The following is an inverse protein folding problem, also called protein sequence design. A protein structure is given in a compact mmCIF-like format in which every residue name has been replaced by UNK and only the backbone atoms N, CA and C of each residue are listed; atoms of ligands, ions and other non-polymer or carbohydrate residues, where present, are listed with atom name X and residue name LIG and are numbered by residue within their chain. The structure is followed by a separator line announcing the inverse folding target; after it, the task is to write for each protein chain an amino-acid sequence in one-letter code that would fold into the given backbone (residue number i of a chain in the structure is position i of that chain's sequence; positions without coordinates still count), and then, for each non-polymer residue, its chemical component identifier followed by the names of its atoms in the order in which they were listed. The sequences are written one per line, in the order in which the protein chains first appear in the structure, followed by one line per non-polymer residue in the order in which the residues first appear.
data_IF_850279856867
#
_entry.id   IF_850279856867
#
_cell.length_a   1.000
_cell.length_b   1.000
_cell.length_c   1.000
_cell.angle_alpha   90.00
_cell.angle_beta   90.00
_cell.angle_gamma   90.00
#
_symmetry.space_group_name_H-M   'P 1'
#
loop_
_entity.id
_entity.type
_entity.pdbx_description
1 polymer ?
#
# COMPACT_ATOMS: atom_id res chain seq x y z
N UNK A 1 8.38 10.99 9.71
CA UNK A 1 8.11 10.15 10.41
C UNK A 1 9.13 8.62 9.96
N UNK A 2 9.27 7.67 10.79
CA UNK A 2 9.98 6.40 10.41
C UNK A 2 10.01 5.83 8.96
N UNK A 3 10.72 5.79 7.99
CA UNK A 3 10.83 4.99 6.79
C UNK A 3 9.85 3.47 7.43
N UNK A 4 9.17 3.17 5.74
CA UNK A 4 8.36 1.97 5.71
C UNK A 4 9.31 0.94 5.56
N UNK A 5 9.79 -0.40 5.99
CA UNK A 5 10.75 -1.15 5.91
C UNK A 5 9.77 -2.75 5.77
N UNK A 6 9.99 -3.18 4.73
CA UNK A 6 9.34 -4.56 4.44
C UNK A 6 10.64 -5.56 4.09
N UNK A 7 10.42 -6.52 4.94
CA UNK A 7 11.75 -7.94 4.60
C UNK A 7 10.77 -8.87 3.43
N UNK A 8 12.59 -8.89 2.57
CA UNK A 8 12.22 -9.75 1.07
C UNK A 8 11.83 -11.03 1.48
N UNK A 9 10.61 -11.45 0.89
CA UNK A 9 10.22 -12.60 1.26
C UNK A 9 9.82 -13.25 -0.19
N UNK A 10 9.82 -14.88 -0.89
CA UNK A 10 9.07 -15.32 -1.75
C UNK A 10 8.08 -14.60 -2.28
N UNK A 11 6.89 -13.71 -2.26
CA UNK A 11 6.32 -12.99 -2.84
C UNK A 11 6.41 -11.71 -2.80
N UNK A 12 7.52 -10.99 -2.33
CA UNK A 12 8.23 -9.69 -2.29
C UNK A 12 9.35 -9.79 -2.52
N UNK A 13 9.94 -10.46 -3.29
CA UNK A 13 11.42 -9.83 -3.82
C UNK A 13 12.18 -8.99 -3.96
N UNK A 14 13.61 -8.66 -4.77
CA UNK A 14 14.11 -7.78 -5.25
C UNK A 14 13.69 -7.48 -6.66
N UNK A 15 12.87 -8.64 -7.26
CA UNK A 15 11.96 -7.86 -8.55
C UNK A 15 10.79 -6.85 -8.37
N UNK A 16 10.08 -7.44 -7.09
CA UNK A 16 9.26 -5.77 -6.43
C UNK A 16 9.76 -4.95 -5.98
N UNK A 17 11.27 -4.81 -5.51
CA UNK A 17 11.66 -3.75 -5.08
C UNK A 17 12.75 -3.07 -6.36
N UNK A 18 12.65 -1.96 -6.18
CA UNK A 18 13.24 -1.11 -7.31
C UNK A 18 15.01 -1.08 -6.31
N UNK A 19 16.36 -1.46 -7.10
CA UNK A 19 17.33 -1.54 -6.23
C UNK A 19 18.25 -0.29 -5.73
N UNK A 20 17.29 1.09 -6.08
CA UNK A 20 17.20 1.80 -5.19
C UNK A 20 17.25 1.96 -3.66
N UNK A 21 15.51 0.90 -3.45
CA UNK A 21 15.33 0.60 -1.98
C UNK A 21 15.32 -0.54 -1.60
N UNK A 22 16.44 -1.02 -2.12
CA UNK A 22 16.89 -2.68 -1.89
C UNK A 22 17.87 -1.73 -0.49
N UNK A 23 17.87 -2.52 0.93
CA UNK A 23 18.50 -2.54 2.18
C UNK A 23 19.28 -3.50 2.93
N UNK A 24 20.03 -3.82 3.74
CA UNK A 24 19.92 -4.76 4.32
C UNK A 24 20.26 -4.42 5.77
N UNK A 25 19.48 -5.10 6.98
CA UNK A 25 19.57 -4.66 8.49
C UNK A 25 21.23 -4.53 8.91
N UNK A 26 21.19 -4.15 10.55
CA UNK A 26 22.39 -4.41 11.03
C UNK A 26 22.49 -6.33 11.00
N UNK A 27 21.93 -7.15 11.02
CA UNK A 27 21.67 -8.56 11.43
C UNK A 27 21.25 -9.20 10.21
N UNK A 28 22.12 -8.80 8.59
CA UNK A 28 21.95 -9.11 7.65
C UNK A 28 20.83 -9.57 6.73
N UNK A 29 19.51 -8.88 7.32
CA UNK A 29 18.09 -9.48 6.95
C UNK A 29 17.94 -8.77 5.70
N UNK A 30 17.74 -9.27 4.59
CA UNK A 30 17.65 -8.04 3.32
C UNK A 30 16.17 -7.61 3.24
N UNK A 31 16.19 -6.19 2.99
CA UNK A 31 14.88 -5.40 3.11
C UNK A 31 14.62 -4.19 1.60
N UNK A 32 13.23 -3.78 1.52
CA UNK A 32 13.24 -2.92 0.63
C UNK A 32 12.47 -1.86 2.17
N UNK A 33 13.33 -1.13 1.98
CA UNK A 33 13.16 0.81 2.77
C UNK A 33 12.75 1.58 1.51
N UNK A 34 11.25 1.92 2.32
CA UNK A 34 10.37 2.93 1.77
C UNK A 34 10.59 4.23 2.77
N UNK A 35 10.76 5.73 1.57
CA UNK A 35 10.44 6.81 2.90
C UNK A 35 9.03 6.79 2.85
N UNK A 36 8.59 6.95 4.27
CA UNK A 36 7.14 7.04 4.75
C UNK A 36 6.66 8.33 5.16
N UNK A 37 5.90 8.63 4.84
CA UNK A 37 5.02 10.40 5.03
C UNK A 37 3.52 10.31 6.22
N UNK A 38 3.47 11.45 6.47
CA UNK A 38 1.92 11.49 7.41
C UNK A 38 1.46 12.00 6.81
N UNK A 39 0.43 11.79 6.29
CA UNK A 39 -0.77 13.02 5.45
C UNK A 39 -1.57 13.55 6.31
N UNK A 40 -1.96 14.44 6.74
CA UNK A 40 -3.46 14.81 7.59
C UNK A 40 -4.30 15.59 6.57
N UNK A 41 -5.52 15.34 6.78
CA UNK A 41 -6.38 15.75 5.91
C UNK A 41 -6.95 17.11 6.61
N UNK A 42 -7.87 18.00 6.22
CA UNK A 42 -8.31 19.56 6.81
C UNK A 42 -8.89 19.11 8.03
N UNK A 43 -9.82 17.94 7.98
CA UNK A 43 -10.85 17.23 9.17
C UNK A 43 -9.48 16.40 10.15
N UNK A 44 -8.66 16.28 9.86
CA UNK A 44 -7.36 16.00 11.05
C UNK A 44 -7.23 14.73 10.96
N UNK A 45 -7.99 13.86 10.21
CA UNK A 45 -7.25 12.12 10.20
C UNK A 45 -6.15 12.43 9.43
N UNK A 46 -5.23 11.71 9.96
CA UNK A 46 -3.84 11.25 9.62
C UNK A 46 -3.48 10.11 8.39
N UNK A 47 -2.52 9.85 8.03
CA UNK A 47 -2.49 8.62 7.04
C UNK A 47 -1.25 8.31 6.88
N UNK A 48 -0.58 7.01 6.74
CA UNK A 48 0.38 6.86 6.63
C UNK A 48 1.21 6.80 5.03
N UNK A 49 1.66 7.26 4.64
CA UNK A 49 1.44 7.16 2.51
C UNK A 49 3.36 7.04 2.53
N UNK A 50 3.50 6.18 1.36
CA UNK A 50 4.56 5.85 0.91
C UNK A 50 4.21 6.83 -0.80
N UNK A 51 5.64 7.36 -0.73
CA UNK A 51 5.42 8.30 -2.47
C UNK A 51 7.24 8.03 -2.02
N UNK A 52 7.24 7.39 -3.44
CA UNK A 52 9.06 6.84 -3.52
C UNK A 52 9.83 7.68 -5.04
N UNK A 53 8.61 8.25 -5.36
CA UNK A 53 9.45 9.50 -6.54
C UNK A 53 8.26 10.46 -7.35
N UNK A 54 9.35 11.42 -6.90
CA UNK A 54 8.45 12.56 -8.27
C UNK A 54 8.10 12.66 -9.31
N UNK A 55 6.75 12.43 -8.97
CA UNK A 55 5.42 12.57 -10.59
C UNK A 55 4.82 13.68 -10.68
N UNK A 56 5.21 14.81 -11.48
CA UNK A 56 4.44 15.93 -11.30
C UNK A 56 3.00 15.66 -11.13
N UNK A 57 2.71 15.03 -12.16
CA UNK A 57 1.49 14.98 -12.51
C UNK A 57 0.21 14.35 -11.23
N UNK A 58 1.06 13.49 -10.78
CA UNK A 58 0.11 12.65 -9.56
C UNK A 58 0.86 13.32 -8.15
N UNK A 59 1.45 14.33 -8.11
CA UNK A 59 2.15 15.28 -6.85
C UNK A 59 1.79 16.46 -7.05
N UNK A 60 1.90 16.93 -7.59
CA UNK A 60 0.95 18.70 -7.99
C UNK A 60 -0.18 18.71 -9.06
N UNK A 61 -1.40 18.39 -7.91
CA UNK A 61 -2.44 18.06 -9.11
C UNK A 61 -3.08 19.85 -8.86
N UNK A 62 -3.76 20.01 -9.73
CA UNK A 62 -5.37 20.79 -9.65
C UNK A 62 -6.10 20.71 -8.39
N UNK A 63 -7.29 21.31 -8.26
CA UNK A 63 -8.21 20.97 -7.27
C UNK A 63 -9.35 20.24 -7.75
N UNK A 64 -9.51 18.88 -7.58
CA UNK A 64 -10.63 18.45 -7.84
C UNK A 64 -11.70 18.35 -6.88
N UNK A 65 -13.33 18.40 -7.56
CA UNK A 65 -14.38 19.14 -7.46
C UNK A 65 -15.13 17.83 -7.89
N UNK A 66 -15.48 16.40 -6.80
CA UNK A 66 -15.91 15.61 -7.16
C UNK A 66 -16.93 15.63 -6.97
N UNK A 67 -18.03 15.04 -8.08
CA UNK A 67 -19.26 15.25 -8.25
C UNK A 67 -20.33 14.44 -7.47
N UNK A 68 -21.36 15.18 -7.22
CA UNK A 68 -22.04 14.02 -6.83
C UNK A 68 -22.33 12.80 -6.84
N UNK A 69 -22.88 12.13 -5.86
CA UNK A 69 -22.89 10.84 -5.72
C UNK A 69 -21.12 10.16 -6.52
N UNK A 70 -20.32 10.77 -6.14
CA UNK A 70 -18.95 10.00 -6.76
C UNK A 70 -17.92 10.30 -5.09
N UNK A 71 -16.98 9.57 -5.57
CA UNK A 71 -15.94 9.68 -4.35
C UNK A 71 -14.79 9.84 -5.03
N UNK A 72 -14.02 10.38 -4.41
CA UNK A 72 -12.49 10.41 -5.01
C UNK A 72 -11.45 9.40 -3.90
N UNK A 73 -10.68 8.56 -4.66
CA UNK A 73 -10.39 7.31 -3.59
C UNK A 73 -8.41 7.33 -3.98
N UNK A 74 -7.71 7.21 -3.05
CA UNK A 74 -6.20 7.27 -2.87
C UNK A 74 -5.82 6.42 -2.37
N UNK A 75 -4.70 5.53 -2.85
CA UNK A 75 -3.70 4.43 -2.49
C UNK A 75 -3.04 5.41 -1.35
N UNK A 76 -2.62 4.38 -0.34
CA UNK A 76 -1.71 4.83 0.25
C UNK A 76 -0.50 4.71 -0.05
N UNK A 77 0.01 4.09 -1.02
CA UNK A 77 1.14 3.49 -1.36
C UNK A 77 1.01 4.46 -2.48
N UNK A 78 1.85 5.60 -3.02
CA UNK A 78 0.95 6.76 -3.79
C UNK A 78 1.17 6.14 -5.29
N UNK A 79 3.07 5.95 -5.29
CA UNK A 79 3.07 5.88 -6.77
C UNK A 79 2.89 4.54 -7.63
N UNK A 80 2.59 3.55 -6.50
CA UNK A 80 2.32 2.12 -7.29
C UNK A 80 0.48 1.97 -6.92
N UNK A 81 0.00 3.08 -6.87
CA UNK A 81 -1.31 3.26 -7.22
C UNK A 81 -2.58 3.98 -8.33
N UNK A 82 -3.12 3.00 -9.38
CA UNK A 82 -3.81 3.61 -10.20
C UNK A 82 -5.03 4.20 -9.61
N UNK A 83 -5.14 4.97 -9.01
CA UNK A 83 -6.31 5.80 -8.50
C UNK A 83 -6.97 6.81 -8.83
N UNK A 84 -8.05 7.37 -8.30
CA UNK A 84 -8.47 8.57 -8.94
C UNK A 84 -7.83 9.72 -9.47
N UNK A 85 -6.78 10.20 -9.03
CA UNK A 85 -5.69 10.95 -9.64
C UNK A 85 -5.31 11.16 -11.23
N UNK A 86 -5.87 9.42 -11.68
CA UNK A 86 -5.69 9.58 -13.06
C UNK A 86 -6.98 8.71 -13.53
N UNK A 87 -7.02 9.47 -14.89
CA UNK A 87 -8.33 9.25 -15.48
C UNK A 87 -8.23 7.78 -16.67
N UNK A 88 -9.03 7.21 -16.46
CA UNK A 88 -9.09 5.93 -17.23
C UNK A 88 -8.82 6.17 -18.54
N UNK A 89 -7.63 4.69 -19.18
CA UNK A 89 -7.53 3.40 -18.75
C UNK A 89 -6.47 3.13 -17.65
N UNK A 90 -5.53 4.96 -17.20
CA UNK A 90 -4.66 4.10 -16.47
C UNK A 90 -4.74 4.41 -15.05
N UNK A 91 -6.13 4.91 -14.83
CA UNK A 91 -6.52 4.94 -13.02
C UNK A 91 -7.79 4.71 -13.35
N UNK A 92 -8.85 5.58 -12.01
CA UNK A 92 -10.37 5.57 -11.94
C UNK A 92 -11.06 6.24 -12.25
N UNK A 93 -10.38 7.15 -12.25
CA UNK A 93 -11.51 9.02 -12.53
C UNK A 93 -11.92 9.04 -10.41
N UNK A 94 -13.06 9.39 -11.00
CA UNK A 94 -14.27 9.75 -10.21
C UNK A 94 -15.45 8.21 -10.04
N UNK A 95 -15.09 8.21 -8.76
CA UNK A 95 -15.75 6.11 -8.61
C UNK A 95 -17.91 6.84 -8.32
N UNK A 96 -18.65 6.22 -8.92
CA UNK A 96 -19.92 6.02 -8.28
C UNK A 96 -20.22 5.88 -7.19
N UNK A 97 -20.70 6.03 -6.00
CA UNK A 97 -21.31 5.49 -4.63
C UNK A 97 -21.74 4.59 -5.04
N UNK A 98 -22.51 3.95 -5.64
CA UNK A 98 -23.13 2.59 -6.03
C UNK A 98 -22.24 1.55 -6.70
N UNK A 99 -20.94 1.81 -6.86
CA UNK A 99 -19.86 0.54 -7.17
C UNK A 99 -19.13 0.04 -5.86
N UNK A 100 -19.51 1.29 -4.48
CA UNK A 100 -18.74 0.90 -3.49
C UNK A 100 -19.43 -0.03 -3.26
N UNK A 101 -18.65 -1.41 -2.81
CA UNK A 101 -19.43 -2.99 -2.10
C UNK A 101 -19.71 -2.53 -0.68
N UNK A 102 -18.29 -1.81 0.15
CA UNK A 102 -18.19 -2.12 1.46
C UNK A 102 -16.94 -1.40 2.13
N UNK A 103 -16.61 -1.23 3.47
CA UNK A 103 -15.65 -0.61 4.35
C UNK A 103 -14.91 -1.95 4.30
N UNK A 104 -13.94 -2.24 4.09
CA UNK A 104 -12.30 -3.07 4.62
C UNK A 104 -12.41 -2.80 6.03
N UNK A 105 -12.07 -3.66 7.04
CA UNK A 105 -12.50 -3.69 8.59
C UNK A 105 -11.33 -4.26 9.15
N UNK A 106 -11.19 -5.75 8.82
CA UNK A 106 -10.03 -5.86 9.26
C UNK A 106 -8.86 -7.11 8.25
N UNK A 107 -7.50 -7.42 8.99
CA UNK A 107 -6.86 -8.48 8.09
C UNK A 107 -7.17 -9.57 8.47
N UNK A 108 -8.18 -10.49 8.25
CA UNK A 108 -8.72 -11.90 8.51
C UNK A 108 -7.42 -12.84 8.16
N UNK A 109 -6.38 -12.87 7.24
CA UNK A 109 -5.52 -13.63 7.12
C UNK A 109 -4.35 -12.65 6.33
N UNK A 110 -3.26 -12.95 6.58
CA UNK A 110 -1.88 -12.72 5.94
C UNK A 110 -0.59 -13.80 6.08
N UNK A 111 0.16 -13.63 4.83
CA UNK A 111 1.41 -14.34 4.61
C UNK A 111 2.56 -13.84 3.94
N UNK A 112 4.29 -14.22 4.39
CA UNK A 112 4.95 -13.75 3.86
C UNK A 112 5.60 -14.46 2.22
N UNK A 113 4.36 -16.03 2.00
CA UNK A 113 4.48 -16.05 1.10
C UNK A 113 5.64 -17.35 0.54
N UNK A 114 5.66 -17.78 1.47
CA UNK A 114 7.02 -19.15 2.10
C UNK A 114 5.58 -20.24 2.57
N UNK A 115 4.77 -19.80 2.54
CA UNK A 115 3.78 -21.03 2.73
C UNK A 115 3.38 -21.80 1.16
N UNK A 116 4.11 -23.27 1.57
CA UNK A 116 3.21 -24.27 0.61
C UNK A 116 2.28 -25.03 0.97
N UNK A 117 1.13 -25.08 -0.40
CA UNK A 117 -0.20 -25.67 -0.42
C UNK A 117 -0.17 -27.13 0.19
N UNK A 118 1.03 -27.98 0.03
CA UNK A 118 1.31 -29.38 0.24
C UNK A 118 1.25 -29.68 1.50
N UNK A 119 1.95 -28.44 2.26
CA UNK A 119 2.72 -28.87 3.94
C UNK A 119 2.24 -27.58 4.86
N UNK A 120 1.34 -28.22 5.31
CA UNK A 120 0.17 -27.10 6.25
C UNK A 120 0.93 -27.01 7.55
N UNK A 121 2.19 -26.88 7.64
CA UNK A 121 3.26 -26.64 9.21
C UNK A 121 3.69 -25.52 8.41
N UNK A 122 3.80 -25.43 7.25
CA UNK A 122 4.36 -24.18 6.83
C UNK A 122 3.82 -23.04 6.55
N UNK A 123 2.19 -23.08 6.72
CA UNK A 123 1.33 -22.24 6.45
C UNK A 123 1.60 -21.52 7.86
N UNK A 124 1.34 -22.30 9.46
CA UNK A 124 1.54 -21.25 10.76
C UNK A 124 3.20 -20.79 10.61
N UNK A 125 4.00 -21.52 10.05
CA UNK A 125 5.56 -20.23 9.92
C UNK A 125 5.65 -19.25 9.09
N UNK A 126 4.56 -19.62 7.93
CA UNK A 126 4.51 -18.07 7.12
C UNK A 126 3.54 -17.38 7.15
N UNK A 127 2.95 -17.51 8.70
CA UNK A 127 1.93 -16.42 9.04
C UNK A 127 2.32 -15.09 9.49
N UNK A 128 2.00 -13.76 9.30
CA UNK A 128 2.45 -12.62 9.47
C UNK A 128 1.44 -12.40 10.41
N UNK A 129 1.48 -12.92 11.61
CA UNK A 129 0.55 -13.01 13.16
C UNK A 129 0.44 -11.36 13.62
N UNK A 130 1.50 -11.11 13.76
CA UNK A 130 1.22 -9.13 14.21
C UNK A 130 -0.06 -8.30 12.93
N UNK A 131 -0.18 -8.95 11.91
CA UNK A 131 -0.89 -8.42 11.06
C UNK A 131 -2.49 -8.48 10.74
N UNK A 132 -3.30 -10.07 11.71
CA UNK A 132 -4.33 -10.79 11.91
C UNK A 132 -5.19 -10.36 13.15
N UNK A 133 -5.93 -9.82 12.54
CA UNK A 133 -7.14 -9.09 13.46
C UNK A 133 -6.30 -7.21 13.42
N UNK A 134 -5.58 -6.98 12.79
CA UNK A 134 -5.82 -5.13 12.39
C UNK A 134 -6.35 -5.07 11.65
N UNK A 135 -7.41 -3.66 12.35
CA UNK A 135 -7.92 -2.87 11.72
C UNK A 135 -7.43 -1.56 10.31
N UNK A 136 -8.53 -0.88 9.88
CA UNK A 136 -7.84 0.23 9.35
C UNK A 136 -8.53 1.31 9.69
#
# INVERSE_FOLDING_TARGET
VADFTVTLTPNFDTRHCDPQFQDTLPDGTAICRYRRYRETLPDGKSYFVLDQRDIPEADDTGVYIVPAGNVFLMGDNRDDSADSRFAPPVGMGYIPVERIEGKAMVTFFSTDGSAEWIKPWTWVTATRWNRIGEGF
#
